data_IF_764494633919
#
_entry.id   IF_764494633919
#
_cell.length_a   1.000
_cell.length_b   1.000
_cell.length_c   1.000
_cell.angle_alpha   90.00
_cell.angle_beta   90.00
_cell.angle_gamma   90.00
#
_symmetry.space_group_name_H-M   'P 1'
#
loop_
_entity.id
_entity.type
_entity.pdbx_description
1 polymer ?
2 non-polymer ?
3 water ?
#
# COMPACT_ATOMS: atom_id res chain seq x y z
N UNK A 1 14.75 5.16 -11.81
CA UNK A 1 13.76 4.80 -10.76
C UNK A 1 12.29 4.78 -11.24
N UNK A 2 11.74 3.58 -11.48
CA UNK A 2 10.27 3.42 -11.57
C UNK A 2 9.71 2.84 -10.27
N UNK A 3 9.09 3.72 -9.47
CA UNK A 3 8.44 3.33 -8.24
C UNK A 3 7.01 3.83 -8.30
N UNK A 4 6.28 3.63 -7.22
CA UNK A 4 4.92 4.08 -7.12
C UNK A 4 4.87 5.35 -6.26
N UNK A 5 4.46 6.47 -6.86
CA UNK A 5 4.33 7.76 -6.16
C UNK A 5 2.90 7.96 -5.71
N UNK A 6 2.71 8.37 -4.44
CA UNK A 6 1.37 8.69 -3.94
C UNK A 6 0.81 9.89 -4.75
N UNK A 7 -0.35 9.69 -5.41
CA UNK A 7 -0.83 10.78 -6.27
C UNK A 7 -1.39 11.95 -5.51
N UNK A 8 -1.58 13.04 -6.26
CA UNK A 8 -2.37 14.20 -5.85
C UNK A 8 -3.70 13.72 -5.30
N UNK A 9 -4.05 14.18 -4.10
CA UNK A 9 -5.34 13.88 -3.49
C UNK A 9 -5.37 12.55 -2.76
N UNK A 10 -4.21 11.89 -2.64
CA UNK A 10 -4.10 10.61 -1.94
C UNK A 10 -3.19 10.79 -0.76
N UNK A 11 -3.37 9.88 0.20
CA UNK A 11 -2.68 9.97 1.48
C UNK A 11 -1.81 8.76 1.69
N UNK A 12 -0.77 8.91 2.49
CA UNK A 12 -0.04 7.80 3.04
C UNK A 12 -0.94 7.03 4.01
N UNK A 13 -0.73 5.70 4.16
CA UNK A 13 -1.49 4.99 5.20
C UNK A 13 -1.11 5.49 6.58
N UNK A 14 -2.03 5.40 7.52
CA UNK A 14 -1.78 5.84 8.88
C UNK A 14 -1.29 4.65 9.66
N UNK A 15 -0.05 4.71 10.07
CA UNK A 15 0.51 3.58 10.77
C UNK A 15 -0.17 3.37 12.15
N UNK A 16 -0.41 2.13 12.53
CA UNK A 16 -0.92 1.86 13.85
C UNK A 16 0.20 1.83 14.85
N UNK A 17 -0.17 1.90 16.10
CA UNK A 17 0.77 1.81 17.20
C UNK A 17 0.75 0.39 17.77
N UNK A 18 0.53 -0.65 16.96
CA UNK A 18 0.68 -2.03 17.46
C UNK A 18 2.14 -2.55 17.34
N UNK A 19 2.47 -3.60 18.12
CA UNK A 19 3.84 -4.12 18.20
C UNK A 19 4.08 -5.27 17.23
N UNK A 20 3.33 -5.28 16.14
CA UNK A 20 3.39 -6.27 15.06
C UNK A 20 3.88 -5.61 13.79
N UNK A 21 4.50 -6.38 12.91
CA UNK A 21 4.94 -5.91 11.62
C UNK A 21 4.24 -6.70 10.54
N UNK A 22 3.48 -6.03 9.73
CA UNK A 22 2.81 -6.62 8.61
C UNK A 22 3.41 -6.02 7.33
N UNK A 23 3.30 -6.72 6.21
CA UNK A 23 3.59 -6.14 4.90
C UNK A 23 2.28 -5.99 4.14
N UNK A 24 1.95 -4.75 3.79
CA UNK A 24 0.70 -4.44 3.11
C UNK A 24 0.98 -3.71 1.79
N UNK A 25 0.08 -3.91 0.84
CA UNK A 25 0.22 -3.37 -0.53
C UNK A 25 -1.01 -2.55 -0.77
N UNK A 26 -0.81 -1.27 -0.98
CA UNK A 26 -1.94 -0.35 -1.16
C UNK A 26 -2.01 0.14 -2.58
N UNK A 27 -3.21 0.17 -3.15
CA UNK A 27 -3.40 0.77 -4.46
C UNK A 27 -3.47 2.27 -4.35
N UNK A 28 -2.42 2.93 -4.81
CA UNK A 28 -2.30 4.37 -4.80
C UNK A 28 -2.71 4.94 -6.15
N UNK A 29 -3.99 4.82 -6.44
CA UNK A 29 -4.54 5.32 -7.69
C UNK A 29 -4.28 4.44 -8.89
N UNK A 30 -3.01 4.29 -9.26
CA UNK A 30 -2.61 3.50 -10.42
C UNK A 30 -1.39 2.65 -10.23
N UNK A 31 -0.95 2.47 -9.01
CA UNK A 31 0.15 1.59 -8.73
C UNK A 31 0.06 1.15 -7.29
N UNK A 32 0.65 0.00 -7.04
CA UNK A 32 0.69 -0.58 -5.73
C UNK A 32 1.98 -0.19 -5.01
N UNK A 33 1.82 0.20 -3.75
CA UNK A 33 2.92 0.66 -2.94
C UNK A 33 2.96 -0.16 -1.67
N UNK A 34 4.14 -0.60 -1.30
CA UNK A 34 4.33 -1.52 -0.20
C UNK A 34 4.76 -0.78 1.08
N UNK A 35 4.17 -1.18 2.20
CA UNK A 35 4.50 -0.61 3.51
C UNK A 35 4.67 -1.73 4.50
N UNK A 36 5.67 -1.59 5.37
CA UNK A 36 5.90 -2.58 6.42
C UNK A 36 5.88 -1.89 7.78
N UNK A 37 5.16 -2.50 8.71
CA UNK A 37 4.92 -1.95 10.05
C UNK A 37 3.54 -2.34 10.56
N UNK A 38 3.01 -1.64 11.56
CA UNK A 38 1.69 -1.93 12.04
C UNK A 38 0.67 -1.27 11.12
N UNK A 39 0.54 -1.86 9.94
CA UNK A 39 -0.35 -1.36 8.91
C UNK A 39 -1.45 -2.35 8.66
N UNK A 40 -2.64 -1.83 8.45
CA UNK A 40 -3.79 -2.62 8.12
C UNK A 40 -4.41 -1.94 6.89
N UNK A 41 -5.43 -2.51 6.30
CA UNK A 41 -5.91 -1.94 5.09
C UNK A 41 -5.04 -2.40 3.92
N UNK A 42 -5.44 -1.99 2.73
CA UNK A 42 -4.81 -2.49 1.56
C UNK A 42 -4.96 -3.98 1.46
N UNK A 43 -3.97 -4.57 0.80
CA UNK A 43 -3.95 -5.98 0.51
C UNK A 43 -2.75 -6.67 1.14
N UNK A 44 -2.90 -7.97 1.38
CA UNK A 44 -1.84 -8.77 1.98
C UNK A 44 -0.79 -9.27 0.99
N UNK A 45 -1.11 -9.26 -0.30
CA UNK A 45 -0.21 -9.76 -1.31
C UNK A 45 -0.10 -8.81 -2.48
N UNK A 46 1.05 -8.80 -3.10
CA UNK A 46 1.26 -8.00 -4.28
C UNK A 46 0.30 -8.31 -5.41
N UNK A 47 0.09 -9.59 -5.67
CA UNK A 47 -0.81 -10.01 -6.74
C UNK A 47 -2.23 -9.54 -6.56
N UNK A 48 -2.73 -9.60 -5.33
CA UNK A 48 -4.07 -9.09 -5.05
C UNK A 48 -4.13 -7.58 -5.32
N UNK A 49 -3.14 -6.83 -4.89
CA UNK A 49 -3.18 -5.39 -5.15
C UNK A 49 -3.12 -5.10 -6.63
N UNK A 50 -2.23 -5.79 -7.33
CA UNK A 50 -2.05 -5.59 -8.76
C UNK A 50 -3.33 -5.88 -9.54
N UNK A 51 -4.10 -6.86 -9.12
CA UNK A 51 -5.36 -7.22 -9.76
C UNK A 51 -6.49 -6.26 -9.46
N UNK A 52 -6.25 -5.32 -8.56
CA UNK A 52 -7.27 -4.40 -8.12
C UNK A 52 -6.78 -2.97 -8.21
N UNK A 53 -5.79 -2.73 -9.05
CA UNK A 53 -5.22 -1.42 -9.17
C UNK A 53 -5.00 -1.22 -10.67
N UNK A 54 -5.51 -0.12 -11.26
CA UNK A 54 -5.34 0.17 -12.69
C UNK A 54 -3.89 0.00 -13.11
N UNK A 55 -3.65 -0.59 -14.29
CA UNK A 55 -2.39 -1.31 -14.56
C UNK A 55 -1.26 -0.57 -15.25
X LIG B 1 -2.19 -14.03 -7.97
X LIG B 1 -2.96 -13.06 -7.23
X LIG B 1 -0.89 -14.25 -7.38
X LIG B 1 -2.83 -15.34 -8.21
X LIG B 1 -1.87 -13.58 -9.31
X LIG C 1 6.76 0.29 12.98
X LIG C 1 7.00 1.28 14.03
X LIG C 1 7.55 -0.92 13.19
X LIG C 1 5.30 -0.04 13.04
X LIG C 1 7.16 0.87 11.71
#
# INVERSE_FOLDING_TARGET
>A
AAECTVPIGWSEPVKGLCKARFTRYYCMGNCCKVYEGCYTGGYSRMGECARNCPG
>B hetero
1 SO4 S O1 O2 O3 O4
>C hetero
1 SO4 S O1 O2 O3 O4
#
